data_IF_908782989489
#
_entry.id   IF_908782989489
#
_cell.length_a   1.000
_cell.length_b   1.000
_cell.length_c   1.000
_cell.angle_alpha   90.00
_cell.angle_beta   90.00
_cell.angle_gamma   90.00
#
_symmetry.space_group_name_H-M   'P 1'
#
loop_
_entity.id
_entity.type
_entity.pdbx_description
1 polymer ?
#
# COMPACT_ATOMS: atom_id res chain seq x y z
N UNK A 1 2.68 14.86 -15.60
CA UNK A 1 1.34 14.19 -14.88
C UNK A 1 0.14 14.25 -15.22
N UNK A 2 -0.28 13.29 -15.56
CA UNK A 2 -2.23 13.05 -16.02
C UNK A 2 -2.58 12.64 -15.36
N UNK A 3 -3.90 13.70 -14.79
CA UNK A 3 -4.65 13.39 -13.95
C UNK A 3 -5.73 12.67 -14.38
N UNK A 4 -6.14 11.63 -13.90
CA UNK A 4 -7.69 11.00 -14.07
C UNK A 4 -8.87 11.23 -12.68
N UNK A 5 -10.01 11.14 -13.24
CA UNK A 5 -11.10 10.64 -12.13
C UNK A 5 -11.44 9.12 -12.01
N UNK A 6 -11.54 8.39 -10.86
CA UNK A 6 -12.44 7.71 -10.88
C UNK A 6 -13.29 6.80 -11.32
N UNK A 7 -13.55 7.06 -12.51
CA UNK A 7 -14.41 6.53 -13.39
C UNK A 7 -13.46 4.79 -14.55
N UNK A 8 -14.34 4.66 -15.26
CA UNK A 8 -13.71 3.53 -15.97
C UNK A 8 -12.69 3.76 -17.21
N UNK A 9 -12.62 5.08 -17.34
CA UNK A 9 -11.74 5.58 -18.22
C UNK A 9 -10.52 6.06 -17.41
N UNK A 10 -10.67 6.50 -16.38
CA UNK A 10 -9.75 6.70 -15.51
C UNK A 10 -8.35 5.58 -14.70
N UNK A 11 -9.66 4.45 -14.49
CA UNK A 11 -8.93 3.16 -13.66
C UNK A 11 -8.41 2.56 -15.42
N UNK A 12 -8.82 2.46 -16.60
CA UNK A 12 -8.04 2.13 -17.41
C UNK A 12 -6.93 2.74 -17.70
N UNK A 13 -6.86 4.03 -17.68
CA UNK A 13 -5.39 4.82 -18.13
C UNK A 13 -5.07 4.90 -16.54
N UNK A 14 -4.79 4.61 -15.56
CA UNK A 14 -4.05 3.99 -14.11
C UNK A 14 -3.48 2.40 -14.32
N UNK A 15 -4.55 2.02 -14.94
CA UNK A 15 -3.96 0.20 -15.13
C UNK A 15 -2.73 0.07 -16.37
N UNK A 16 -3.14 1.04 -17.55
CA UNK A 16 -2.33 0.73 -18.43
C UNK A 16 -0.77 1.84 -18.20
N UNK A 17 -0.62 2.81 -17.21
CA UNK A 17 0.45 3.38 -16.30
C UNK A 17 0.82 2.51 -15.76
N UNK A 18 0.41 1.88 -14.94
CA UNK A 18 0.79 0.87 -14.01
C UNK A 18 1.71 -0.29 -15.01
N UNK A 19 0.89 -1.18 -16.07
CA UNK A 19 1.77 -1.76 -17.21
C UNK A 19 3.15 -1.76 -17.55
N UNK A 20 2.88 0.20 -18.10
CA UNK A 20 3.89 0.69 -18.37
C UNK A 20 5.09 0.99 -17.50
N UNK A 21 4.93 0.03 -16.05
CA UNK A 21 5.75 0.66 -15.58
C UNK A 21 6.47 2.06 -14.95
N UNK A 22 5.41 3.02 -15.04
CA UNK A 22 4.92 4.18 -14.61
C UNK A 22 4.53 4.75 -13.28
N UNK A 23 4.96 5.51 -12.36
CA UNK A 23 4.27 6.18 -11.07
C UNK A 23 3.00 6.14 -11.37
N UNK A 24 2.43 5.91 -10.10
CA UNK A 24 0.79 6.32 -10.11
C UNK A 24 0.74 6.84 -8.75
N UNK A 25 -0.27 7.60 -9.04
CA UNK A 25 -0.92 8.45 -7.34
C UNK A 25 -2.11 7.80 -7.19
N UNK A 26 -2.78 7.60 -6.00
CA UNK A 26 -4.01 6.94 -5.65
C UNK A 26 -4.62 7.30 -4.19
N UNK A 27 -5.95 7.37 -4.06
CA UNK A 27 -6.57 7.41 -2.67
C UNK A 27 -6.93 6.35 -1.73
N UNK A 28 -6.53 6.52 -0.89
CA UNK A 28 -6.85 5.46 0.45
C UNK A 28 -7.72 5.61 1.01
N UNK A 29 -8.07 4.39 1.91
CA UNK A 29 -9.15 4.89 3.15
C UNK A 29 -8.17 5.63 4.35
N UNK A 30 -6.88 5.79 3.92
CA UNK A 30 -5.81 6.54 4.97
C UNK A 30 -5.43 7.59 4.81
N UNK A 31 -4.70 7.12 3.35
CA UNK A 31 -3.51 9.00 3.17
C UNK A 31 -3.88 8.39 1.41
N UNK A 32 -3.35 9.55 0.69
CA UNK A 32 -2.64 9.34 -0.52
C UNK A 32 -1.71 8.69 -0.82
N UNK A 33 -2.10 7.51 -1.87
CA UNK A 33 -0.53 6.58 -1.67
C UNK A 33 0.15 6.78 -3.28
N UNK A 34 1.30 6.50 -3.22
CA UNK A 34 1.87 6.34 -4.36
C UNK A 34 2.37 5.31 -4.67
N UNK A 35 2.82 4.16 -5.78
CA UNK A 35 2.98 2.86 -5.77
C UNK A 35 3.27 2.85 -7.41
N UNK A 36 3.67 0.98 -7.90
CA UNK A 36 3.88 0.83 -9.20
C UNK A 36 3.73 -0.88 -9.11
N UNK A 37 4.20 -1.21 -10.28
CA UNK A 37 4.63 -2.95 -10.14
C UNK A 37 5.43 -3.23 -8.76
N UNK A 38 5.07 -4.34 -7.90
CA UNK A 38 5.93 -4.37 -7.21
C UNK A 38 7.28 -5.49 -7.73
N UNK A 39 7.00 -5.86 -9.18
CA UNK A 39 8.19 -6.58 -9.47
C UNK A 39 9.04 -5.83 -10.64
N UNK A 40 8.72 -4.34 -10.46
CA UNK A 40 9.48 -3.90 -11.86
C UNK A 40 10.30 -2.94 -10.73
N UNK A 41 11.79 -2.84 -10.47
CA UNK A 41 12.61 -2.80 -9.86
C UNK A 41 12.78 -1.31 -10.59
N UNK A 42 12.90 -0.80 -11.49
CA UNK A 42 12.86 0.18 -12.09
C UNK A 42 12.26 1.09 -11.58
N UNK A 43 10.65 1.04 -11.72
CA UNK A 43 9.72 2.07 -10.90
C UNK A 43 9.91 2.09 -9.23
N UNK A 44 10.27 0.86 -8.75
CA UNK A 44 10.50 1.04 -7.21
C UNK A 44 11.42 1.93 -7.14
N UNK A 45 12.67 1.82 -7.77
CA UNK A 45 13.92 3.14 -7.84
C UNK A 45 13.42 4.61 -7.34
N UNK A 46 12.47 4.57 -8.89
CA UNK A 46 11.75 6.02 -8.90
C UNK A 46 11.09 6.33 -7.45
N UNK A 47 10.30 5.19 -7.03
CA UNK A 47 9.65 6.11 -5.86
C UNK A 47 10.60 6.58 -4.61
N UNK A 48 11.89 5.46 -4.47
CA UNK A 48 12.77 5.80 -3.20
C UNK A 48 12.91 7.16 -3.79
N UNK A 49 12.84 7.62 -5.11
CA UNK A 49 14.08 8.86 -5.63
C UNK A 49 13.14 9.94 -4.97
N UNK A 50 11.58 10.05 -5.52
CA UNK A 50 10.73 10.74 -5.16
C UNK A 50 10.26 10.83 -3.97
N UNK A 51 10.34 9.95 -2.68
CA UNK A 51 10.11 9.72 -1.67
C UNK A 51 11.72 10.63 -0.63
N UNK A 52 12.56 10.31 -1.62
CA UNK A 52 13.88 10.71 -0.94
C UNK A 52 14.17 10.01 0.45
N UNK A 53 13.62 8.94 0.31
CA UNK A 53 14.05 7.93 1.58
C UNK A 53 15.23 6.50 0.84
N UNK A 54 15.45 6.38 1.86
CA UNK A 54 17.04 5.28 2.16
C UNK A 54 16.57 4.25 1.86
N UNK A 55 17.28 3.08 0.84
CA UNK A 55 16.54 1.63 0.66
C UNK A 55 16.39 0.39 1.81
N UNK A 56 16.94 0.85 2.26
CA UNK A 56 16.59 -0.16 4.01
C UNK A 56 15.11 -0.02 4.21
N UNK A 57 14.82 0.64 3.76
CA UNK A 57 12.58 0.66 4.11
C UNK A 57 12.14 0.37 3.26
N UNK A 58 11.79 -0.92 3.25
CA UNK A 58 11.08 -1.50 1.73
C UNK A 58 9.46 -0.74 2.39
N UNK A 59 9.00 -1.17 0.50
CA UNK A 59 7.41 -0.47 0.92
C UNK A 59 6.29 -1.71 0.71
N UNK A 60 5.25 -1.16 1.49
CA UNK A 60 4.22 -2.33 1.78
C UNK A 60 3.57 -2.68 0.16
N UNK A 61 2.92 -3.72 0.15
CA UNK A 61 2.22 -4.18 -1.08
C UNK A 61 0.72 -4.53 -0.46
N UNK A 62 -0.17 -3.40 -1.10
CA UNK A 62 -1.46 -3.55 -1.42
C UNK A 62 -1.87 -4.55 -2.58
N UNK A 63 -2.93 -5.52 -1.82
CA UNK A 63 -3.73 -6.09 -2.63
C UNK A 63 -5.16 -6.31 -3.40
N UNK A 64 -5.80 -7.03 -3.93
CA UNK A 64 -7.19 -6.53 -4.02
C UNK A 64 -7.84 -7.26 -3.00
N UNK A 65 -7.33 -8.27 -2.73
CA UNK A 65 -7.96 -10.00 -1.45
C UNK A 65 -6.48 -10.58 -1.03
N UNK A 66 -7.20 -10.62 0.24
CA UNK A 66 -6.54 -11.58 1.25
C UNK A 66 -5.89 -12.74 0.33
N UNK A 67 -6.68 -13.08 -0.89
CA UNK A 67 -6.08 -14.34 -1.78
C UNK A 67 -5.34 -13.78 -2.55
N UNK A 68 -4.79 -12.89 -3.19
CA UNK A 68 -3.62 -11.76 -3.79
C UNK A 68 -2.71 -12.14 -3.20
N UNK A 69 -2.89 -11.21 -1.70
CA UNK A 69 -1.60 -11.74 -0.83
C UNK A 69 -1.16 -12.98 -0.51
N UNK A 70 -1.48 -13.99 0.01
CA UNK A 70 -1.30 -15.44 0.17
C UNK A 70 -0.48 -15.64 -0.87
N UNK A 71 -0.35 -15.35 -2.12
CA UNK A 71 0.48 -15.84 -3.18
C UNK A 71 1.88 -15.12 -3.14
N UNK A 72 1.94 -14.14 -2.37
CA UNK A 72 3.43 -13.22 -2.13
C UNK A 72 3.60 -13.55 -0.54
N UNK A 73 3.33 -13.46 0.50
CA UNK A 73 3.20 -13.73 2.04
C UNK A 73 2.57 -14.79 2.73
N UNK A 74 3.35 -15.49 3.76
CA UNK A 74 2.39 -16.77 4.44
C UNK A 74 1.80 -16.51 5.38
N UNK A 75 0.84 -16.70 5.71
CA UNK A 75 -0.06 -16.15 7.14
C UNK A 75 0.32 -17.45 7.78
N UNK A 76 -0.09 -16.98 9.26
CA UNK A 76 -0.06 -17.39 10.31
C UNK A 76 -1.43 -17.30 11.29
N UNK A 77 -1.94 -18.33 11.72
CA UNK A 77 -2.98 -18.26 12.71
C UNK A 77 -3.63 -16.59 12.84
N UNK A 78 -3.37 -15.99 13.65
CA UNK A 78 -3.48 -15.08 14.33
C UNK A 78 -3.49 -13.52 12.88
N UNK A 79 -2.39 -13.86 12.10
CA UNK A 79 -2.85 -13.24 10.83
C UNK A 79 -3.82 -13.32 9.86
N UNK A 80 -4.33 -14.80 10.09
CA UNK A 80 -6.07 -15.13 9.30
C UNK A 80 -7.09 -14.32 10.19
N UNK A 81 -6.94 -14.43 11.54
CA UNK A 81 -7.88 -13.21 12.68
C UNK A 81 -8.05 -11.77 11.91
N UNK A 82 -7.12 -11.56 12.03
CA UNK A 82 -6.85 -10.05 12.00
C UNK A 82 -6.92 -10.07 10.45
N UNK A 83 -6.82 -10.63 9.82
CA UNK A 83 -7.15 -9.71 8.12
C UNK A 83 -8.38 -10.24 7.89
N UNK A 84 -9.23 -11.16 8.68
CA UNK A 84 -10.72 -11.27 8.49
C UNK A 84 -11.37 -10.21 9.19
N UNK A 85 -11.17 -9.44 10.04
CA UNK A 85 -11.53 -8.54 10.74
C UNK A 85 -11.68 -7.09 10.26
N UNK A 86 -10.53 -7.24 9.84
CA UNK A 86 -9.79 -5.67 9.27
C UNK A 86 -9.59 -5.43 7.91
N UNK A 87 -9.61 -6.17 6.81
CA UNK A 87 -9.45 -6.32 5.46
C UNK A 87 -10.89 -6.46 4.85
N UNK A 88 -11.31 -5.38 3.70
CA UNK A 88 -10.46 -3.93 3.87
C UNK A 88 -10.39 -3.56 4.57
N UNK A 89 -9.20 -2.85 5.27
CA UNK A 89 -9.46 -1.75 6.06
C UNK A 89 -7.55 -1.65 6.32
N UNK A 90 -7.78 -0.58 7.52
CA UNK A 90 -6.45 0.27 7.86
C UNK A 90 -5.33 -0.40 8.53
N UNK A 91 -5.35 -1.75 8.90
CA UNK A 91 -4.34 -2.64 8.95
C UNK A 91 -3.29 -3.44 8.35
N UNK A 92 -1.82 -3.16 8.62
CA UNK A 92 -1.05 -3.72 7.58
C UNK A 92 -0.72 -4.73 7.94
N UNK A 93 -0.13 -5.47 7.36
CA UNK A 93 0.19 -6.67 8.76
C UNK A 93 1.86 -7.09 7.63
N UNK A 94 2.82 -6.77 8.70
CA UNK A 94 4.29 -7.66 8.19
C UNK A 94 4.56 -8.78 8.44
N UNK A 95 4.70 -10.02 7.15
CA UNK A 95 4.74 -11.61 7.32
C UNK A 95 5.30 -11.95 6.35
N UNK A 96 5.88 -13.05 7.11
CA UNK A 96 6.99 -13.46 6.14
C UNK A 96 6.97 -13.75 4.63
N UNK A 97 7.44 -13.61 3.58
CA UNK A 97 7.49 -13.85 2.16
C UNK A 97 7.77 -14.63 2.31
N UNK A 98 7.34 -15.34 1.11
CA UNK A 98 6.97 -16.83 0.29
C UNK A 98 8.44 -16.98 -0.22
N UNK A 99 9.30 -18.49 -0.31
CA UNK A 99 9.95 -18.33 -0.46
C UNK A 99 10.23 -17.87 -2.45
N UNK A 100 9.11 -18.33 -2.87
CA UNK A 100 9.26 -18.59 -4.67
C UNK A 100 8.98 -17.02 -4.62
N UNK A 101 8.64 -16.17 -4.11
CA UNK A 101 8.83 -14.32 -4.58
C UNK A 101 9.82 -13.91 -4.23
N UNK A 102 10.90 -14.69 -2.97
CA UNK A 102 11.86 -13.67 -2.21
C UNK A 102 13.17 -13.52 -3.18
N UNK A 103 13.09 -14.16 -4.20
CA UNK A 103 13.75 -13.40 -5.51
C UNK A 103 13.34 -12.51 -6.56
N UNK A 104 12.60 -12.01 -6.63
CA UNK A 104 11.44 -11.36 -6.73
C UNK A 104 11.15 -9.84 -6.31
N UNK A 105 10.64 -9.98 -5.34
CA UNK A 105 10.98 -8.89 -4.19
C UNK A 105 11.67 -8.47 -3.09
N UNK A 106 12.79 -7.51 -3.44
CA UNK A 106 13.68 -7.50 -2.31
C UNK A 106 13.01 -7.13 -0.92
N UNK A 107 13.18 -8.22 -0.16
CA UNK A 107 12.84 -8.02 1.39
C UNK A 107 13.84 -8.59 2.47
N UNK A 108 13.52 -8.13 3.96
CA UNK A 108 14.72 -8.46 4.80
C UNK A 108 13.65 -9.73 5.28
N UNK A 109 13.19 -10.79 4.83
CA UNK A 109 12.53 -12.01 4.75
C UNK A 109 10.99 -11.63 5.47
N UNK A 110 10.46 -10.29 5.30
CA UNK A 110 9.26 -10.36 5.30
C UNK A 110 8.47 -9.20 4.76
N UNK A 111 7.00 -8.68 4.55
CA UNK A 111 7.05 -7.88 3.60
C UNK A 111 5.54 -7.52 4.44
N UNK A 112 5.57 -6.22 4.20
CA UNK A 112 4.67 -5.61 4.66
C UNK A 112 2.79 -5.61 3.65
N UNK A 113 1.81 -5.82 3.90
CA UNK A 113 0.91 -6.17 3.03
C UNK A 113 -0.64 -5.14 3.58
N UNK A 114 -1.58 -5.30 2.97
CA UNK A 114 -2.85 -4.75 3.24
C UNK A 114 -3.78 -5.34 2.04
N UNK A 115 -4.96 -4.95 2.36
CA UNK A 115 -6.11 -4.43 1.44
C UNK A 115 -6.98 -3.62 1.92
N UNK A 116 -6.70 -2.49 1.04
CA UNK A 116 -7.31 -1.04 1.83
C UNK A 116 -8.73 -0.89 1.20
N UNK A 117 -8.94 -0.21 1.88
CA UNK A 117 -10.98 -0.09 2.11
C UNK A 117 -11.32 1.19 1.28
N UNK A 118 -10.92 1.14 -0.03
CA UNK A 118 -11.03 2.38 -0.70
C UNK A 118 -11.99 1.88 -2.09
N UNK A 119 -13.12 2.24 -2.48
CA UNK A 119 -13.70 1.68 -4.02
C UNK A 119 -12.87 2.05 -5.28
N UNK A 120 -12.04 3.25 -5.06
CA UNK A 120 -11.19 3.26 -6.29
C UNK A 120 -9.72 2.61 -6.22
N UNK A 121 -9.07 2.50 -5.20
CA UNK A 121 -8.32 1.96 -4.96
C UNK A 121 -8.56 -0.42 -5.28
N UNK A 122 -9.85 -0.26 -4.40
CA UNK A 122 -9.81 -1.87 -5.40
C UNK A 122 -10.47 -1.75 -6.62
N UNK A 123 -10.83 -0.84 -7.10
CA UNK A 123 -11.17 -0.84 -8.65
C UNK A 123 -10.06 -1.51 -9.29
N UNK A 124 -8.77 -0.51 -9.05
CA UNK A 124 -7.17 -0.53 -9.49
C UNK A 124 -7.10 -1.78 -9.40
N UNK A 125 -6.96 -2.25 -8.13
CA UNK A 125 -6.48 -3.60 -7.63
C UNK A 125 -7.57 -4.80 -7.91
N UNK A 126 -8.09 -4.96 -8.41
CA UNK A 126 -8.94 -5.61 -9.26
C UNK A 126 -8.16 -6.39 -10.26
N UNK A 127 -7.51 -5.44 -11.35
CA UNK A 127 -7.20 -5.57 -12.37
C UNK A 127 -5.48 -5.48 -12.25
N UNK A 128 -4.31 -4.97 -11.39
CA UNK A 128 -3.21 -4.78 -11.09
C UNK A 128 -3.15 -5.95 -9.98
N UNK A 129 -4.02 -6.50 -9.07
CA UNK A 129 -3.66 -7.55 -8.37
C UNK A 129 -2.67 -7.25 -7.06
N UNK A 130 -1.33 -6.98 -7.37
CA UNK A 130 -0.97 -6.29 -6.15
C UNK A 130 -0.26 -4.87 -6.96
N UNK A 131 0.22 -4.01 -5.94
CA UNK A 131 0.99 -2.86 -6.14
C UNK A 131 1.53 -2.45 -4.92
N UNK A 132 2.70 -1.95 -5.10
CA UNK A 132 3.49 -1.35 -4.06
C UNK A 132 2.90 -0.14 -3.92
N UNK A 133 2.27 0.34 -2.46
CA UNK A 133 1.28 1.45 -1.83
C UNK A 133 1.79 1.78 -0.77
N UNK A 134 2.83 3.32 -0.97
CA UNK A 134 3.51 3.91 0.39
C UNK A 134 2.82 5.24 0.22
N UNK A 135 2.56 5.96 1.41
CA UNK A 135 1.89 7.02 1.29
C UNK A 135 2.04 8.18 0.58
N UNK A 136 1.61 9.14 -0.35
CA UNK A 136 2.27 10.06 -1.02
C UNK A 136 2.79 11.12 0.05
N UNK A 137 4.26 11.17 0.82
CA UNK A 137 5.00 12.06 0.83
C UNK A 137 6.26 12.37 1.08
N UNK A 138 6.96 12.73 1.21
CA UNK A 138 8.94 12.95 1.03
C UNK A 138 8.58 12.29 2.47
N UNK A 139 9.86 10.82 2.92
CA UNK A 139 9.96 10.38 3.75
C UNK A 139 10.45 11.27 4.82
N UNK A 140 9.41 11.10 6.10
CA UNK A 140 9.70 12.05 7.45
C UNK A 140 8.47 13.56 7.13
N UNK A 141 8.01 13.88 6.20
CA UNK A 141 7.19 14.86 6.21
C UNK A 141 5.49 13.86 6.23
N UNK A 142 4.67 15.18 6.78
CA UNK A 142 3.06 14.84 7.18
C UNK A 142 2.45 13.98 5.84
N UNK A 143 2.21 13.17 6.33
CA UNK A 143 1.06 12.17 4.78
C UNK A 143 0.33 13.30 3.83
N UNK A 144 -0.35 12.94 2.87
CA UNK A 144 -1.22 13.94 2.01
C UNK A 144 -2.01 13.55 2.04
N UNK A 145 -3.28 14.17 2.12
CA UNK A 145 -4.51 14.08 2.26
C UNK A 145 -5.76 14.54 1.02
N UNK A 146 -4.92 15.80 0.21
CA UNK A 146 -5.25 16.09 -0.86
C UNK A 146 -4.19 16.24 -2.21
N UNK A 147 -5.40 15.74 -3.40
CA UNK A 147 -4.65 15.52 -4.79
C UNK A 147 -4.20 17.12 -5.19
N UNK A 148 -4.39 18.19 -4.86
CA UNK A 148 -3.67 19.17 -5.21
C UNK A 148 -2.44 19.15 -4.26
N UNK A 149 -2.56 18.56 -3.60
CA UNK A 149 -1.04 18.59 -2.51
C UNK A 149 0.35 17.99 -3.47
N UNK A 150 -0.31 16.24 -3.92
CA UNK A 150 0.38 15.06 -4.56
C UNK A 150 0.78 16.18 -6.11
N UNK A 151 0.13 16.92 -6.49
CA UNK A 151 0.21 17.60 -7.45
C UNK A 151 1.29 18.74 -7.09
N UNK A 152 1.52 19.06 -6.37
CA UNK A 152 2.31 20.27 -6.00
C UNK A 152 3.57 20.19 -5.12
N UNK A 153 3.50 18.60 -4.75
CA UNK A 153 4.84 18.15 -3.20
C UNK A 153 5.43 17.02 -4.07
N UNK A 154 4.95 16.35 -5.02
CA UNK A 154 5.56 15.21 -5.28
C UNK A 154 5.87 15.49 -7.01
N UNK A 155 6.93 15.61 -7.58
CA UNK A 155 7.57 15.44 -8.50
C UNK A 155 7.65 14.29 -9.34
N UNK A 156 7.66 13.58 -10.05
CA UNK A 156 7.85 12.21 -10.41
C UNK A 156 6.89 11.32 -10.85
N UNK A 157 5.39 11.83 -10.32
CA UNK A 157 4.24 11.24 -10.02
C UNK A 157 4.11 11.79 -11.83
N UNK A 158 3.87 10.19 -12.89
CA UNK A 158 3.03 9.74 -13.82
C UNK A 158 1.80 10.20 -13.93
N UNK A 159 0.90 9.73 -13.20
CA UNK A 159 -0.65 9.37 -13.38
C UNK A 159 -1.07 9.66 -12.33
N UNK A 160 -2.15 10.78 -11.54
CA UNK A 160 -2.79 10.77 -10.17
C UNK A 160 -4.11 10.50 -10.55
N UNK A 161 -4.40 10.16 -9.53
CA UNK A 161 -6.36 9.51 -9.22
C UNK A 161 -6.57 10.97 -8.57
N UNK A 162 -7.85 12.17 -8.72
CA UNK A 162 -8.05 13.24 -8.71
C UNK A 162 -9.37 12.73 -7.39
N UNK A 163 -9.35 12.67 -6.33
CA UNK A 163 -10.54 12.05 -5.17
C UNK A 163 -10.53 13.30 -4.28
N UNK A 164 -9.81 14.58 -4.58
CA UNK A 164 -9.99 15.94 -4.05
C UNK A 164 -9.66 15.32 -2.50
N UNK A 165 -10.50 15.24 -1.40
CA UNK A 165 -9.82 15.39 -0.31
C UNK A 165 -10.04 13.91 0.94
N UNK A 166 -9.29 13.51 1.36
CA UNK A 166 -9.74 12.10 1.70
C UNK A 166 -9.50 12.31 3.44
N UNK A 167 -11.01 12.51 3.67
CA UNK A 167 -11.81 11.92 5.31
C UNK A 167 -11.18 10.89 5.69
N UNK A 168 -9.55 11.41 6.54
CA UNK A 168 -8.99 10.33 7.34
C UNK A 168 -8.73 10.29 8.91
N UNK A 169 -8.61 9.40 9.62
CA UNK A 169 -8.15 9.36 10.97
C UNK A 169 -6.45 8.93 11.25
N UNK A 170 -6.29 9.18 9.90
CA UNK A 170 -4.93 8.79 10.46
C UNK A 170 -4.17 7.44 9.44
N UNK A 171 -2.64 6.98 9.70
CA UNK A 171 -2.02 6.37 8.76
C UNK A 171 -2.48 4.78 9.35
N UNK A 172 -2.33 3.69 8.40
CA UNK A 172 -2.43 2.56 8.97
C UNK A 172 -2.20 1.59 10.23
N UNK A 173 -2.55 1.02 11.10
CA UNK A 173 -2.18 -0.08 12.01
C UNK A 173 -1.47 -0.77 11.50
N UNK A 174 0.49 -0.68 11.75
CA UNK A 174 0.85 -1.92 11.68
C UNK A 174 2.04 -2.92 12.46
N UNK A 175 1.50 -4.02 12.29
CA UNK A 175 1.69 -4.98 13.32
C UNK A 175 2.37 -6.53 12.75
N UNK A 176 3.27 -7.08 13.67
CA UNK A 176 4.02 -7.32 13.30
C UNK A 176 4.30 -9.71 14.05
N UNK A 177 4.54 -9.76 13.36
CA UNK A 177 4.40 -11.47 14.45
C UNK A 177 5.60 -11.69 14.61
N UNK A 178 6.18 -12.02 16.03
CA UNK A 178 7.70 -12.38 15.89
C UNK A 178 7.35 -13.75 17.12
N UNK A 179 7.52 -14.75 16.60
CA UNK A 179 7.11 -16.53 16.73
C UNK A 179 5.89 -15.84 16.91
N UNK A 180 5.07 -16.69 18.07
CA UNK A 180 3.42 -16.77 18.41
C UNK A 180 3.46 -15.23 19.44
N UNK A 181 4.11 -14.27 18.88
CA UNK A 181 3.93 -12.80 19.52
C UNK A 181 3.45 -11.81 18.61
N UNK A 182 2.44 -11.21 18.97
CA UNK A 182 2.02 -9.94 18.77
C UNK A 182 2.69 -8.71 19.03
N UNK A 183 2.94 -8.25 17.35
CA UNK A 183 4.28 -6.48 18.59
C UNK A 183 3.37 -5.53 17.29
N UNK A 184 2.92 -4.64 18.03
CA UNK A 184 2.42 -3.32 16.93
C UNK A 184 3.78 -2.99 16.83
N UNK A 185 3.79 -2.18 15.30
CA UNK A 185 5.31 -1.33 15.25
C UNK A 185 4.98 -0.44 15.00
N UNK A 186 3.84 0.29 14.48
CA UNK A 186 3.14 1.45 14.55
C UNK A 186 1.77 1.22 14.82
N UNK A 187 1.24 2.14 15.66
CA UNK A 187 -0.33 2.67 16.06
C UNK A 187 -1.01 3.51 14.91
N UNK A 188 -1.82 3.33 14.19
CA UNK A 188 -2.11 4.18 13.50
C UNK A 188 -3.94 4.17 13.75
N UNK A 189 -4.79 4.25 12.57
CA UNK A 189 -6.28 4.31 12.62
C UNK A 189 -6.79 3.41 13.76
N UNK A 190 -6.31 2.04 13.82
CA UNK A 190 -6.84 0.86 14.84
C UNK A 190 -5.99 0.74 15.68
N UNK A 191 -6.84 1.08 16.62
CA UNK A 191 -6.06 1.21 18.31
C UNK A 191 -5.76 -0.24 18.81
N UNK A 192 -4.52 -0.48 19.86
CA UNK A 192 -4.12 -1.77 20.31
C UNK A 192 -5.38 -2.43 21.03
N UNK A 193 -6.04 -1.85 21.03
CA UNK A 193 -7.33 -2.81 22.40
C UNK A 193 -8.26 -3.70 21.07
N UNK A 194 -8.75 -2.70 20.16
CA UNK A 194 -9.18 -3.15 19.16
C UNK A 194 -8.67 -4.10 18.15
N UNK A 195 -7.23 -4.29 18.16
CA UNK A 195 -6.38 -5.45 17.70
C UNK A 195 -6.73 -6.76 18.08
N UNK A 196 -6.27 -6.47 19.99
CA UNK A 196 -6.13 -7.66 20.95
C UNK A 196 -7.95 -8.27 21.18
N UNK A 197 -8.74 -7.46 21.13
CA UNK A 197 -10.01 -8.01 20.86
C UNK A 197 -10.33 -8.87 19.45
N UNK A 198 -9.44 -9.41 18.32
CA UNK A 198 -9.84 -9.74 17.18
C UNK A 198 -8.94 -11.04 17.98
N UNK A 199 -8.24 -11.50 18.26
CA UNK A 199 -7.35 -12.53 18.69
C UNK A 199 -7.97 -13.85 19.56
#
# INVERSE_FOLDING_TARGET
MDIVTCDENGISRIVNAYENGQIIAFPTDTVYGIGCDPFNKYSISKIYDIKKRSGDKRFPILGFSKNELKKVVEFCSDAEKISEKFWPGQVTLLLPIRKEISEKIESNGKLAVRVPNNECMLSILRQCKLIIGTSANISGETSILDSNDCKMKLPGIDVLVDSGIIKSSGESTIIDFVGDELKIVREGSVSKDEIEVAL
#
